data_IF_352640548126
#
_entry.id   IF_352640548126
#
_cell.length_a   1.000
_cell.length_b   1.000
_cell.length_c   1.000
_cell.angle_alpha   90.00
_cell.angle_beta   90.00
_cell.angle_gamma   90.00
#
_symmetry.space_group_name_H-M   'P 1'
#
loop_
_entity.id
_entity.type
_entity.pdbx_description
1 polymer ?
#
# COMPACT_ATOMS: atom_id res chain seq x y z
N UNK A 1 17.49 -2.99 -7.12
CA UNK A 1 17.60 -1.69 -5.95
C UNK A 1 16.90 -2.36 -4.30
N UNK A 2 17.07 -1.80 -3.43
CA UNK A 2 16.75 -2.33 -2.12
C UNK A 2 15.78 -0.60 -1.59
N UNK A 3 14.44 -1.31 -0.78
CA UNK A 3 13.69 -0.42 -0.35
C UNK A 3 13.31 -0.46 0.79
N UNK A 4 12.94 0.31 1.46
CA UNK A 4 12.05 0.18 3.18
C UNK A 4 11.44 1.07 3.29
N UNK A 5 10.19 0.55 3.70
CA UNK A 5 8.46 1.22 4.22
C UNK A 5 8.13 0.42 4.64
N UNK A 6 6.77 0.75 5.56
CA UNK A 6 5.84 0.11 6.30
C UNK A 6 5.02 0.01 5.39
N UNK A 7 4.20 -1.19 6.09
CA UNK A 7 3.02 -1.85 5.63
C UNK A 7 2.43 -2.23 6.54
N UNK A 8 0.90 -1.51 7.16
CA UNK A 8 0.40 -1.83 8.10
C UNK A 8 0.58 -1.77 8.83
N UNK A 9 1.70 -1.03 9.37
CA UNK A 9 2.70 -0.73 10.57
C UNK A 9 3.84 -1.49 10.71
N UNK A 10 3.97 -2.69 9.69
CA UNK A 10 4.97 -3.69 9.89
C UNK A 10 6.23 -3.21 8.96
N UNK A 11 7.71 -2.61 9.37
CA UNK A 11 8.73 -2.42 8.72
C UNK A 11 8.87 -3.70 7.35
N UNK A 12 8.96 -3.02 6.14
CA UNK A 12 9.35 -4.09 4.99
C UNK A 12 10.24 -3.82 4.75
N UNK A 13 11.67 -4.71 4.33
CA UNK A 13 12.93 -4.19 3.99
C UNK A 13 12.50 -5.62 2.55
N UNK A 14 12.69 -4.87 1.10
CA UNK A 14 12.95 -5.31 0.17
C UNK A 14 14.02 -5.73 -1.09
N UNK A 15 15.00 -6.46 -1.22
CA UNK A 15 16.11 -6.86 -1.73
C UNK A 15 16.15 -6.96 -2.76
N UNK A 16 16.71 -6.44 -4.31
CA UNK A 16 16.85 -6.78 -5.36
C UNK A 16 15.14 -6.31 -5.97
N UNK A 17 13.85 -5.61 -6.01
CA UNK A 17 13.19 -5.00 -6.59
C UNK A 17 12.89 -4.89 -8.03
N UNK A 18 12.43 -5.06 -8.70
CA UNK A 18 12.28 -5.12 -10.33
C UNK A 18 11.50 -3.68 -9.98
N UNK A 19 11.90 -2.47 -11.10
CA UNK A 19 11.39 -1.43 -11.46
C UNK A 19 9.93 -1.50 -11.91
N UNK A 20 9.51 -2.33 -12.75
CA UNK A 20 8.28 -3.03 -12.88
C UNK A 20 7.05 -3.28 -11.97
N UNK A 21 7.33 -3.69 -10.47
CA UNK A 21 6.75 -4.65 -9.86
C UNK A 21 5.48 -3.19 -9.33
N UNK A 22 4.63 -3.57 -9.46
CA UNK A 22 3.05 -2.34 -9.25
C UNK A 22 2.80 -3.01 -7.55
N UNK A 23 2.56 -1.63 -7.21
CA UNK A 23 2.43 -2.26 -5.93
C UNK A 23 1.27 -3.08 -5.28
N UNK A 24 -0.21 -3.19 -6.53
CA UNK A 24 -0.69 -4.38 -6.37
C UNK A 24 -0.40 -5.70 -6.72
N UNK A 25 0.97 -6.03 -7.26
CA UNK A 25 1.40 -7.40 -7.96
C UNK A 25 1.97 -7.47 -5.99
N UNK A 26 3.19 -6.53 -5.97
CA UNK A 26 3.36 -7.46 -4.21
C UNK A 26 2.72 -7.24 -3.35
N UNK A 27 1.50 -6.68 -2.97
CA UNK A 27 0.48 -6.58 -2.21
C UNK A 27 0.48 -8.24 -2.17
N UNK A 28 -0.19 -8.69 -3.13
CA UNK A 28 -1.15 -9.76 -3.62
C UNK A 28 -0.35 -11.31 -3.65
N UNK A 29 0.83 -10.88 -4.58
CA UNK A 29 1.65 -12.15 -5.00
C UNK A 29 2.77 -12.67 -3.67
N UNK A 30 3.45 -11.56 -3.57
CA UNK A 30 4.92 -11.46 -2.16
C UNK A 30 4.65 -11.14 -1.05
N UNK A 31 3.27 -10.27 -0.78
CA UNK A 31 3.48 -10.19 0.53
C UNK A 31 2.02 -11.05 0.81
N UNK A 32 1.46 -11.53 0.15
CA UNK A 32 -0.07 -12.65 0.66
C UNK A 32 -0.82 -11.68 1.32
N UNK A 33 -0.77 -10.44 1.17
CA UNK A 33 -2.21 -9.15 1.44
C UNK A 33 -3.47 -8.86 0.52
N UNK A 34 -3.76 -10.22 0.60
CA UNK A 34 -5.20 -10.00 -0.69
C UNK A 34 -6.62 -9.47 -0.71
N UNK A 35 -6.50 -8.57 0.32
CA UNK A 35 -7.49 -7.68 0.65
C UNK A 35 -8.11 -6.52 -0.57
N UNK A 36 -6.71 -6.15 -0.91
CA UNK A 36 -6.22 -4.70 -2.00
C UNK A 36 -6.72 -5.65 -3.63
N UNK A 37 -7.81 -5.60 -4.51
CA UNK A 37 -7.88 -6.57 -5.78
C UNK A 37 -7.46 -5.30 -6.86
N UNK A 38 -7.07 -6.46 -7.89
CA UNK A 38 -7.38 -6.10 -9.20
C UNK A 38 -8.32 -6.34 -9.98
N UNK A 39 -9.14 -4.95 -10.42
CA UNK A 39 -10.14 -5.17 -11.32
C UNK A 39 -10.39 -4.48 -12.69
N UNK A 40 -9.65 -3.42 -13.02
CA UNK A 40 -9.25 -3.11 -14.38
C UNK A 40 -7.49 -2.95 -14.56
N UNK A 41 -6.82 -2.93 -13.48
CA UNK A 41 -5.47 -2.34 -13.70
C UNK A 41 -5.32 -0.90 -14.48
N UNK A 42 -6.15 0.03 -15.03
CA UNK A 42 -5.97 1.13 -15.72
C UNK A 42 -6.19 2.16 -14.78
N UNK A 43 -6.13 2.31 -13.37
CA UNK A 43 -6.73 3.21 -12.19
C UNK A 43 -8.17 3.57 -12.58
N UNK A 44 -8.96 3.34 -13.12
CA UNK A 44 -10.33 3.90 -13.07
C UNK A 44 -11.52 3.14 -11.81
N UNK A 45 -11.12 2.08 -11.71
CA UNK A 45 -12.37 1.29 -11.04
C UNK A 45 -11.98 1.67 -9.50
N UNK A 46 -11.11 1.85 -8.87
CA UNK A 46 -10.51 2.05 -7.61
C UNK A 46 -10.50 0.62 -6.60
N UNK A 47 -10.75 -0.69 -7.28
CA UNK A 47 -11.09 -1.78 -6.49
C UNK A 47 -9.35 -2.24 -5.80
N UNK A 48 -8.53 -1.31 -6.11
CA UNK A 48 -6.90 -1.29 -5.58
C UNK A 48 -6.28 -0.33 -4.80
N UNK A 49 -7.30 0.69 -4.28
CA UNK A 49 -6.98 1.65 -3.55
C UNK A 49 -6.31 1.23 -2.30
N UNK A 50 -5.33 2.12 -1.73
CA UNK A 50 -4.47 1.83 -0.71
C UNK A 50 -4.44 3.39 -0.17
N UNK A 51 -4.19 3.03 0.89
CA UNK A 51 -3.63 4.59 1.59
C UNK A 51 -1.71 4.80 1.59
N UNK A 52 -1.43 5.79 1.13
CA UNK A 52 -0.03 5.83 0.91
C UNK A 52 0.58 7.49 2.03
N UNK A 53 1.23 7.20 2.83
CA UNK A 53 1.37 8.34 3.99
C UNK A 53 2.62 8.70 3.60
N UNK A 54 2.96 9.80 3.64
CA UNK A 54 4.54 10.64 3.45
C UNK A 54 4.39 11.61 3.95
N UNK A 55 5.49 12.83 4.06
CA UNK A 55 5.82 13.88 4.55
C UNK A 55 5.61 14.93 3.39
N UNK A 56 4.98 16.09 4.22
CA UNK A 56 4.89 17.41 3.27
C UNK A 56 5.95 17.90 3.20
N UNK A 57 5.49 19.53 2.70
CA UNK A 57 7.35 20.16 2.64
C UNK A 57 7.41 20.47 4.42
N UNK A 58 6.20 20.21 5.05
CA UNK A 58 6.56 20.81 6.25
C UNK A 58 6.58 19.73 7.37
N UNK A 59 6.95 18.73 6.75
CA UNK A 59 7.34 17.31 7.85
C UNK A 59 6.26 17.05 8.27
N UNK A 60 5.09 17.38 7.97
CA UNK A 60 3.51 16.76 8.30
C UNK A 60 3.02 15.38 7.07
N UNK A 61 2.43 14.56 8.37
CA UNK A 61 2.26 13.38 7.53
C UNK A 61 1.28 13.81 6.22
N UNK A 62 1.31 13.65 5.44
CA UNK A 62 0.20 13.90 4.30
C UNK A 62 -0.47 12.45 3.70
N UNK A 63 -1.68 11.89 3.81
CA UNK A 63 -2.68 10.43 3.68
C UNK A 63 -2.78 10.54 1.89
N UNK A 64 -2.91 10.06 0.62
CA UNK A 64 -2.31 10.24 -0.33
C UNK A 64 -4.12 8.55 -0.40
N UNK A 65 -5.05 8.53 -1.22
CA UNK A 65 -5.66 7.45 -1.60
C UNK A 65 -5.06 7.18 -2.86
N UNK A 66 -4.19 6.38 -3.64
CA UNK A 66 -3.43 5.78 -4.48
C UNK A 66 -4.05 4.61 -5.13
N UNK A 67 -4.11 4.44 -6.29
CA UNK A 67 -4.51 3.30 -7.09
C UNK A 67 -2.99 2.01 -7.55
N UNK A 68 -2.70 1.18 -6.21
CA UNK A 68 -1.89 0.46 -6.19
C UNK A 68 -1.61 -0.18 -7.94
N UNK A 69 -2.68 -0.65 -8.21
CA UNK A 69 -2.28 -1.03 -9.78
C UNK A 69 -1.29 -0.29 -10.64
N UNK A 70 -1.04 1.15 -10.48
CA UNK A 70 -0.16 2.36 -11.00
C UNK A 70 0.89 2.98 -10.70
N UNK A 71 0.86 2.59 -9.28
CA UNK A 71 2.25 2.64 -8.49
C UNK A 71 3.32 1.67 -8.13
N UNK A 72 4.38 1.68 -8.73
CA UNK A 72 5.65 0.86 -8.92
C UNK A 72 6.27 0.90 -7.64
N UNK A 73 6.45 -0.87 -6.98
CA UNK A 73 7.13 -0.23 -5.98
C UNK A 73 8.21 0.17 -5.16
N UNK A 74 9.21 0.28 -5.89
CA UNK A 74 10.34 1.56 -6.05
C UNK A 74 9.97 2.86 -5.17
N UNK A 75 8.89 3.25 -5.67
CA UNK A 75 8.28 4.77 -5.15
C UNK A 75 8.00 5.08 -3.72
N UNK A 76 7.64 3.32 -3.32
CA UNK A 76 7.02 3.23 -1.67
C UNK A 76 8.44 3.39 -0.58
N UNK A 77 9.76 3.81 -1.40
CA UNK A 77 11.15 4.08 -0.67
C UNK A 77 10.39 5.16 0.51
N UNK A 78 10.34 5.50 1.66
CA UNK A 78 10.81 5.36 2.59
C UNK A 78 8.90 6.13 3.63
N UNK A 79 7.91 5.40 2.73
CA UNK A 79 6.42 5.83 2.77
C UNK A 79 5.88 4.68 4.15
N UNK A 80 4.72 4.72 4.44
CA UNK A 80 4.34 4.03 5.17
C UNK A 80 2.99 3.60 3.88
N UNK A 81 2.51 2.32 4.00
CA UNK A 81 0.86 2.03 3.06
C UNK A 81 0.31 1.17 4.51
N UNK A 82 -1.26 1.96 3.95
CA UNK A 82 -2.02 0.75 4.86
C UNK A 82 -3.23 0.51 3.79
N UNK A 83 -3.27 -0.92 3.87
CA UNK A 83 -4.40 -1.63 3.11
C UNK A 83 -5.39 -1.78 3.91
N UNK A 84 -6.67 -2.81 3.12
CA UNK A 84 -7.54 -2.78 4.08
C UNK A 84 -7.59 -3.80 5.30
N UNK A 85 -6.68 -4.93 5.08
CA UNK A 85 -6.13 -5.44 5.98
C UNK A 85 -5.61 -4.86 7.48
N UNK A 86 -4.95 -3.49 7.23
CA UNK A 86 -4.19 -2.53 8.21
C UNK A 86 -5.40 -1.51 8.71
N UNK A 87 -6.86 -1.82 8.33
CA UNK A 87 -7.80 -0.83 9.16
C UNK A 87 -8.31 -1.65 10.28
N UNK A 88 -8.15 -3.04 10.35
CA UNK A 88 -8.29 -3.57 11.60
C UNK A 88 -7.10 -3.73 12.71
N UNK A 89 -7.34 -3.29 14.11
CA UNK A 89 -6.52 -3.17 15.45
C UNK A 89 -7.41 -4.42 15.87
N UNK A 90 -6.28 -5.27 16.72
CA UNK A 90 -6.57 -6.04 18.21
C UNK A 90 -7.75 -7.31 17.59
N UNK A 91 -7.66 -7.43 16.74
CA UNK A 91 -8.74 -8.25 15.70
C UNK A 91 -10.12 -7.38 16.06
N UNK A 92 -10.26 -6.36 15.98
CA UNK A 92 -11.56 -5.31 15.78
C UNK A 92 -11.92 -4.80 14.52
N UNK A 93 -12.70 -4.85 13.74
CA UNK A 93 -12.91 -3.85 12.47
C UNK A 93 -12.77 -2.73 12.75
N UNK A 94 -12.60 -1.68 11.41
CA UNK A 94 -12.59 -0.64 11.98
C UNK A 94 -14.15 -0.05 11.56
N UNK A 95 -14.64 0.80 12.28
CA UNK A 95 -15.62 1.81 12.17
C UNK A 95 -16.42 1.29 10.63
N UNK A 96 -15.36 1.80 9.68
CA UNK A 96 -16.36 1.81 8.20
C UNK A 96 -15.96 0.19 7.69
N UNK A 97 -15.70 -1.06 7.94
CA UNK A 97 -15.90 -1.96 7.86
C UNK A 97 -16.94 -2.95 8.64
N UNK A 98 -17.68 -2.26 9.64
CA UNK A 98 -18.56 -2.77 9.95
C UNK A 98 -19.90 -1.71 9.66
N UNK A 99 -20.15 -0.63 8.77
CA UNK A 99 -21.01 0.24 9.15
C UNK A 99 -21.93 -0.61 8.26
#
# INVERSE_FOLDING_TARGET
>A
MTIQFYLNGELRREDAVSPTTTVLDYLRVSAGKTGTKEGCAEGDCGACTIVVVRKNGDDEPLYEAVNSCLLILPQLDGANVVTVEGLARDGHFDPVQTA
#
